data_IF_948340207407
#
_entry.id   IF_948340207407
#
_cell.length_a   1.000
_cell.length_b   1.000
_cell.length_c   1.000
_cell.angle_alpha   90.00
_cell.angle_beta   90.00
_cell.angle_gamma   90.00
#
_symmetry.space_group_name_H-M   'P 1'
#
loop_
_entity.id
_entity.type
_entity.pdbx_description
1 polymer ?
#
# COMPACT_ATOMS: atom_id res chain seq x y z
N UNK A 1 -42.92 -38.55 -8.28
CA UNK A 1 -43.14 -36.84 -8.08
C UNK A 1 -41.51 -36.62 -8.11
N UNK A 2 -40.40 -36.17 -8.96
CA UNK A 2 -39.38 -35.70 -8.46
C UNK A 2 -39.65 -34.10 -8.29
N UNK A 3 -39.37 -33.53 -6.66
CA UNK A 3 -39.43 -32.69 -6.19
C UNK A 3 -38.09 -31.54 -6.61
N UNK A 4 -38.95 -31.09 -7.64
CA UNK A 4 -38.51 -30.11 -8.39
C UNK A 4 -38.15 -28.81 -7.62
N UNK A 5 -39.10 -28.26 -7.16
CA UNK A 5 -38.50 -27.00 -6.11
C UNK A 5 -37.87 -27.47 -5.12
N UNK A 6 -37.72 -28.14 -4.58
CA UNK A 6 -37.01 -28.73 -3.09
C UNK A 6 -35.27 -28.81 -3.65
N UNK A 7 -34.86 -29.08 -4.94
CA UNK A 7 -33.97 -29.70 -5.23
C UNK A 7 -33.00 -28.06 -6.19
N UNK A 8 -34.16 -27.25 -6.44
CA UNK A 8 -33.60 -25.65 -6.90
C UNK A 8 -33.04 -24.90 -5.58
N UNK A 9 -34.24 -25.13 -4.70
CA UNK A 9 -33.76 -24.73 -2.89
C UNK A 9 -32.33 -24.95 -2.28
N UNK A 10 -32.24 -26.11 -2.72
CA UNK A 10 -31.23 -27.05 -1.60
C UNK A 10 -29.57 -26.77 -2.56
N UNK A 11 -29.66 -26.39 -4.06
CA UNK A 11 -28.60 -25.74 -4.67
C UNK A 11 -28.29 -24.46 -4.76
N UNK A 12 -29.79 -23.31 -4.45
CA UNK A 12 -29.55 -22.25 -3.96
C UNK A 12 -28.66 -21.75 -3.01
N UNK A 13 -29.26 -22.83 -1.66
CA UNK A 13 -28.28 -22.35 -0.34
C UNK A 13 -26.81 -22.88 -0.54
N UNK A 14 -26.64 -24.27 -1.23
CA UNK A 14 -25.12 -24.92 -1.50
C UNK A 14 -24.34 -23.81 -2.03
N UNK A 15 -24.42 -23.09 -3.18
CA UNK A 15 -24.26 -22.08 -3.88
C UNK A 15 -23.53 -20.59 -2.92
N UNK A 16 -24.97 -20.41 -2.39
CA UNK A 16 -24.91 -19.28 -1.30
C UNK A 16 -23.85 -19.48 -0.39
N UNK A 17 -23.86 -20.74 0.34
CA UNK A 17 -22.65 -21.20 1.42
C UNK A 17 -21.57 -21.48 0.84
N UNK A 18 -21.13 -21.80 -0.61
CA UNK A 18 -19.92 -21.79 -1.06
C UNK A 18 -19.80 -20.25 -1.15
N UNK A 19 -19.70 -19.35 -2.01
CA UNK A 19 -19.79 -17.97 -2.11
C UNK A 19 -19.79 -17.55 -0.80
N UNK A 20 -20.51 -17.31 0.04
CA UNK A 20 -20.14 -17.11 1.19
C UNK A 20 -18.19 -17.30 2.11
N UNK A 21 -18.47 -18.98 1.99
CA UNK A 21 -16.75 -19.45 2.30
C UNK A 21 -15.60 -18.56 1.85
N UNK A 22 -16.06 -18.68 0.33
CA UNK A 22 -14.80 -17.89 -0.07
C UNK A 22 -14.83 -16.51 0.11
N UNK A 23 -15.82 -15.79 0.54
CA UNK A 23 -16.32 -14.23 0.56
C UNK A 23 -15.22 -14.51 1.98
N UNK A 24 -15.52 -14.74 2.82
CA UNK A 24 -14.47 -15.10 4.17
C UNK A 24 -13.36 -15.52 4.17
N UNK A 25 -12.96 -16.55 3.37
CA UNK A 25 -11.39 -16.76 3.09
C UNK A 25 -10.50 -15.46 2.60
N UNK A 26 -11.15 -14.42 1.89
CA UNK A 26 -10.70 -13.33 0.86
C UNK A 26 -11.00 -12.57 2.42
N UNK A 27 -11.31 -12.21 2.92
CA UNK A 27 -11.26 -11.27 4.06
C UNK A 27 -10.59 -11.57 5.09
N UNK A 28 -10.36 -12.63 5.50
CA UNK A 28 -9.66 -13.17 6.92
C UNK A 28 -7.96 -12.89 6.08
N UNK A 29 -7.67 -13.32 4.57
CA UNK A 29 -6.30 -13.00 3.83
C UNK A 29 -6.36 -11.54 4.36
N UNK A 30 -6.98 -10.63 3.97
CA UNK A 30 -7.32 -9.15 3.64
C UNK A 30 -6.85 -8.61 5.31
N UNK A 31 -7.31 -9.64 6.09
CA UNK A 31 -7.48 -8.74 7.89
C UNK A 31 -6.06 -9.46 8.33
N UNK A 32 -5.80 -10.29 7.80
CA UNK A 32 -4.07 -10.93 8.14
C UNK A 32 -3.31 -9.92 7.80
N UNK A 33 -3.43 -9.30 6.74
CA UNK A 33 -2.43 -8.59 6.14
C UNK A 33 -2.42 -6.98 6.70
N UNK A 34 -3.78 -6.69 7.25
CA UNK A 34 -3.47 -5.41 7.49
C UNK A 34 -3.40 -5.31 8.90
N UNK A 35 -3.40 -7.00 9.87
CA UNK A 35 -3.50 -6.50 10.81
C UNK A 35 -1.76 -6.64 11.21
N UNK A 36 -0.72 -7.21 10.12
CA UNK A 36 0.45 -7.70 9.98
C UNK A 36 1.12 -6.15 9.86
N UNK A 37 0.68 -5.40 8.91
CA UNK A 37 1.22 -3.70 9.02
C UNK A 37 1.15 -3.12 10.20
N UNK A 38 -0.11 -3.45 10.96
CA UNK A 38 -0.62 -2.63 12.77
C UNK A 38 0.81 -3.31 13.37
N UNK A 39 1.17 -4.60 13.13
CA UNK A 39 2.03 -5.02 14.75
C UNK A 39 3.50 -4.56 14.34
N UNK A 40 3.83 -4.07 12.80
CA UNK A 40 4.87 -3.51 12.45
C UNK A 40 4.63 -2.13 12.99
N UNK A 41 4.04 -1.37 12.93
CA UNK A 41 3.53 -0.23 13.45
C UNK A 41 4.15 0.07 14.68
N UNK A 42 3.55 -1.08 15.79
CA UNK A 42 4.24 -1.40 16.86
C UNK A 42 5.33 -1.49 17.67
N UNK A 43 6.57 -1.53 16.47
CA UNK A 43 7.68 -2.06 16.74
C UNK A 43 8.36 -0.94 16.20
N UNK A 44 7.96 -0.04 15.07
CA UNK A 44 8.50 0.73 14.94
C UNK A 44 8.90 2.00 15.52
N UNK A 45 9.73 3.29 15.69
CA UNK A 45 10.12 4.23 16.51
C UNK A 45 9.67 5.67 15.60
N UNK A 46 9.78 6.67 16.79
CA UNK A 46 9.99 7.94 16.23
C UNK A 46 11.23 8.27 14.99
N UNK A 47 11.48 8.66 14.15
CA UNK A 47 12.60 9.24 12.70
C UNK A 47 13.10 10.27 13.88
N UNK A 48 14.80 10.15 13.74
CA UNK A 48 15.87 11.47 14.03
C UNK A 48 15.20 12.55 13.43
N UNK A 49 15.34 13.56 14.16
CA UNK A 49 14.51 15.01 14.19
C UNK A 49 15.31 15.39 12.67
N UNK A 50 16.42 15.07 12.14
CA UNK A 50 16.68 15.67 10.39
C UNK A 50 15.43 14.90 9.78
N UNK A 51 15.63 13.72 9.83
CA UNK A 51 14.58 12.78 8.98
C UNK A 51 12.87 13.40 8.90
N UNK A 52 12.43 13.95 10.36
CA UNK A 52 11.45 14.46 10.29
C UNK A 52 11.10 16.24 9.51
N UNK A 53 12.35 16.58 10.30
CA UNK A 53 12.37 17.82 9.32
C UNK A 53 12.52 18.07 7.66
N UNK A 54 12.99 17.38 7.21
CA UNK A 54 13.06 16.83 5.35
C UNK A 54 11.72 16.49 5.10
N UNK A 55 10.80 15.29 6.37
CA UNK A 55 9.60 14.87 5.89
C UNK A 55 8.77 16.02 5.88
N UNK A 56 8.45 16.93 7.04
CA UNK A 56 7.77 17.85 7.19
C UNK A 56 7.89 18.97 5.91
N UNK A 57 9.07 19.27 5.10
CA UNK A 57 9.41 20.03 4.38
C UNK A 57 9.03 19.72 3.04
N UNK A 58 9.44 18.32 2.31
CA UNK A 58 8.55 17.57 1.19
C UNK A 58 6.86 17.30 1.75
N UNK A 59 6.17 17.46 2.50
CA UNK A 59 5.33 17.65 3.30
C UNK A 59 4.44 19.12 2.52
N UNK A 60 5.13 19.89 3.26
CA UNK A 60 4.70 21.31 2.82
C UNK A 60 4.93 21.22 1.46
N UNK A 61 5.92 21.15 0.33
CA UNK A 61 5.72 21.20 -0.93
C UNK A 61 4.72 20.66 -1.44
N UNK A 62 4.70 19.77 -1.40
CA UNK A 62 2.95 19.06 -1.74
C UNK A 62 2.06 19.36 -1.45
N UNK A 63 1.94 20.31 -0.60
CA UNK A 63 0.46 20.80 -0.12
C UNK A 63 0.21 20.35 1.14
N UNK A 64 0.48 19.03 1.48
CA UNK A 64 -0.19 18.17 2.21
C UNK A 64 -0.50 19.19 4.01
N UNK A 65 -1.45 19.13 4.21
CA UNK A 65 -1.76 20.14 6.01
C UNK A 65 -2.81 19.11 6.88
N UNK A 66 -2.58 17.85 6.54
CA UNK A 66 -2.90 16.67 7.07
C UNK A 66 -1.54 16.49 8.18
N UNK A 67 -2.01 15.72 9.33
CA UNK A 67 -0.73 15.28 10.30
C UNK A 67 -0.59 13.80 9.90
N UNK A 68 0.80 13.35 9.39
CA UNK A 68 1.22 12.33 9.07
C UNK A 68 2.52 11.87 9.64
N UNK A 69 1.89 10.92 10.46
CA UNK A 69 3.49 10.15 11.29
C UNK A 69 4.06 9.56 10.48
N UNK A 70 5.54 10.02 10.83
CA UNK A 70 6.75 9.04 10.13
C UNK A 70 7.49 8.10 11.16
N UNK A 71 7.59 6.95 10.78
CA UNK A 71 8.33 6.21 11.72
C UNK A 71 9.56 5.21 11.03
N UNK A 72 10.72 4.80 11.81
CA UNK A 72 11.41 3.93 11.30
C UNK A 72 11.46 2.82 12.27
N UNK A 73 11.84 1.52 11.22
CA UNK A 73 11.97 0.51 11.47
C UNK A 73 13.07 -0.80 11.46
N UNK A 74 13.60 -1.42 11.96
CA UNK A 74 14.47 -2.49 11.50
C UNK A 74 14.21 -3.46 10.50
N UNK A 75 12.53 -3.77 10.42
CA UNK A 75 12.11 -4.89 9.61
C UNK A 75 11.80 -4.11 8.52
N UNK A 76 11.30 -2.74 8.36
CA UNK A 76 11.41 -2.16 6.99
C UNK A 76 12.42 -2.00 6.39
N UNK A 77 12.07 -2.88 4.93
CA UNK A 77 13.28 -2.65 4.01
C UNK A 77 13.09 -1.83 2.79
N UNK A 78 11.83 -1.54 2.50
CA UNK A 78 11.30 -0.20 1.53
C UNK A 78 10.96 0.72 1.96
N UNK A 79 10.44 2.24 1.81
CA UNK A 79 9.58 3.04 2.31
C UNK A 79 8.16 2.22 2.01
N UNK A 80 7.28 2.39 2.58
CA UNK A 80 6.10 2.22 2.50
C UNK A 80 4.82 3.36 3.59
N UNK A 81 3.87 3.62 2.93
CA UNK A 81 2.70 4.52 3.45
C UNK A 81 1.09 3.57 3.82
N UNK A 82 1.23 3.70 5.03
CA UNK A 82 -0.34 2.64 5.19
C UNK A 82 -1.16 3.79 6.51
N UNK A 83 -2.53 3.13 5.88
CA UNK A 83 -3.25 3.76 7.56
C UNK A 83 -3.77 4.50 6.63
N UNK A 84 -5.54 4.73 6.39
CA UNK A 84 -6.41 5.71 6.38
C UNK A 84 -7.01 6.85 7.47
N UNK A 85 -7.34 6.38 8.59
CA UNK A 85 -7.37 7.23 9.63
C UNK A 85 -6.96 8.07 10.32
N UNK A 86 -5.07 7.36 10.34
CA UNK A 86 -4.02 7.86 10.85
C UNK A 86 -3.18 7.38 9.77
N UNK A 87 -2.83 7.91 8.81
CA UNK A 87 -1.71 7.73 7.99
C UNK A 87 -0.72 7.89 8.87
N UNK A 88 0.71 6.79 8.18
CA UNK A 88 2.11 6.81 8.40
C UNK A 88 2.56 6.70 7.42
N UNK A 89 4.09 6.98 7.46
CA UNK A 89 5.10 6.34 6.69
C UNK A 89 5.73 5.89 7.38
N UNK A 90 6.47 4.86 6.47
CA UNK A 90 7.69 3.83 7.29
C UNK A 90 8.69 3.79 6.61
N UNK A 91 9.90 4.44 7.19
CA UNK A 91 11.62 4.68 6.55
C UNK A 91 12.36 3.32 7.41
N UNK A 92 13.38 2.85 6.18
CA UNK A 92 13.96 2.16 7.27
C UNK A 92 15.31 2.54 7.94
N UNK A 93 15.80 1.96 8.60
CA UNK A 93 16.35 2.52 9.95
C UNK A 93 17.84 2.79 9.08
N UNK A 94 18.42 2.42 7.92
CA UNK A 94 19.15 2.66 7.03
C UNK A 94 19.54 3.91 6.79
N UNK A 95 21.40 4.65 7.23
CA UNK A 95 21.55 5.94 6.96
C UNK A 95 21.49 6.30 5.01
N UNK A 96 20.29 7.07 4.56
CA UNK A 96 19.85 7.22 3.37
C UNK A 96 20.66 8.79 2.96
N UNK A 97 21.67 9.43 2.14
CA UNK A 97 21.74 10.48 1.42
C UNK A 97 20.36 11.30 1.54
N UNK A 98 20.80 12.35 2.23
CA UNK A 98 19.32 13.66 2.12
C UNK A 98 18.68 13.36 0.93
N UNK A 99 19.05 13.69 -0.15
CA UNK A 99 18.64 13.40 -1.68
C UNK A 99 17.98 12.20 -1.74
N UNK A 100 18.47 11.10 -1.16
CA UNK A 100 17.45 9.75 -1.30
C UNK A 100 16.50 9.78 -0.53
N UNK A 101 16.59 10.25 0.88
CA UNK A 101 15.46 10.24 1.38
C UNK A 101 14.04 10.95 0.66
N UNK A 102 14.51 12.42 0.19
CA UNK A 102 14.04 13.61 -0.23
C UNK A 102 12.99 12.45 -1.48
N UNK A 103 13.69 11.71 -2.09
CA UNK A 103 13.39 11.28 -3.43
C UNK A 103 12.30 10.02 -2.93
N UNK A 104 12.58 9.23 -1.97
CA UNK A 104 11.73 8.30 -1.56
C UNK A 104 10.48 9.02 -0.24
N UNK A 105 10.37 9.84 0.40
CA UNK A 105 9.42 10.74 0.97
C UNK A 105 8.65 11.55 -0.06
N UNK A 106 8.78 11.95 -1.00
CA UNK A 106 8.01 12.80 -2.12
C UNK A 106 7.26 11.29 -3.21
N UNK A 107 7.85 10.14 -3.47
CA UNK A 107 7.06 9.10 -3.87
C UNK A 107 5.85 8.72 -2.64
N UNK A 108 6.24 8.18 -1.46
CA UNK A 108 5.07 7.91 -0.69
C UNK A 108 4.00 9.15 -0.12
N UNK A 109 4.91 10.10 0.08
CA UNK A 109 3.53 11.15 0.10
C UNK A 109 2.80 11.77 -1.24
N UNK A 110 2.99 11.06 -2.31
CA UNK A 110 2.22 11.36 -3.56
C UNK A 110 1.70 10.24 -3.61
N UNK A 111 1.40 8.81 -3.24
CA UNK A 111 0.88 7.90 -2.90
C UNK A 111 -1.12 7.90 -1.96
N UNK A 112 0.24 9.35 -0.81
CA UNK A 112 -0.95 9.73 0.40
C UNK A 112 -1.99 10.64 -0.61
N UNK A 113 -1.03 11.49 -1.27
CA UNK A 113 -1.93 12.87 -1.95
C UNK A 113 -3.14 12.38 -2.89
N UNK A 114 -2.61 11.14 -3.43
CA UNK A 114 -3.62 10.18 -4.38
C UNK A 114 -4.68 9.41 -3.81
N UNK A 115 -4.79 9.53 -2.27
CA UNK A 115 -5.40 8.14 -2.20
C UNK A 115 -5.35 6.80 -2.28
N UNK A 116 -4.28 6.70 -2.54
CA UNK A 116 -4.20 4.96 -3.29
C UNK A 116 -4.29 3.73 -2.08
N UNK A 117 -3.93 4.44 -0.88
CA UNK A 117 -4.30 3.92 0.10
C UNK A 117 -5.92 3.47 -0.15
N UNK A 118 -6.96 4.72 0.09
CA UNK A 118 -8.11 4.08 0.01
C UNK A 118 -8.65 3.72 -0.71
N UNK A 119 -8.10 3.86 -2.25
CA UNK A 119 -8.29 2.70 -3.34
C UNK A 119 -8.00 1.38 -3.50
N UNK A 120 -7.27 0.96 -3.02
CA UNK A 120 -6.44 0.07 -2.53
C UNK A 120 -7.78 -0.89 -1.20
N UNK A 121 -7.87 -0.64 -0.51
CA UNK A 121 -9.17 -0.91 0.16
C UNK A 121 -10.54 -1.33 -0.32
N UNK A 122 -10.97 -0.25 -1.46
CA UNK A 122 -12.45 -0.15 -2.34
C UNK A 122 -11.80 -1.76 -3.59
N UNK A 123 -10.58 -1.77 -3.46
CA UNK A 123 -10.74 -2.72 -4.31
C UNK A 123 -10.03 -4.21 -3.69
N UNK A 124 -9.76 -3.91 -2.44
CA UNK A 124 -9.61 -5.46 -1.82
C UNK A 124 -11.79 -5.56 -1.75
N UNK A 125 -11.93 -4.80 -0.70
CA UNK A 125 -13.79 -4.71 -0.84
C UNK A 125 -14.40 -5.70 -2.38
N UNK A 126 -13.82 -5.16 -3.40
CA UNK A 126 -14.44 -5.90 -4.78
C UNK A 126 -14.13 -6.87 -5.29
N UNK A 127 -12.68 -7.31 -4.66
CA UNK A 127 -12.34 -9.07 -4.96
C UNK A 127 -12.76 -9.73 -3.42
N UNK A 128 -13.04 -9.50 -2.51
CA UNK A 128 -13.96 -10.20 -1.63
C UNK A 128 -14.91 -10.41 -1.60
N UNK A 129 -15.74 -9.57 -2.58
CA UNK A 129 -17.41 -9.74 -2.74
C UNK A 129 -16.96 -10.90 -4.04
N UNK A 130 -16.13 -10.10 -4.86
CA UNK A 130 -16.04 -11.22 -6.48
C UNK A 130 -14.79 -11.94 -6.59
N UNK A 131 -14.65 -12.82 -5.58
CA UNK A 131 -13.59 -13.82 -5.44
C UNK A 131 -13.20 -14.77 -6.15
N UNK A 132 -14.50 -15.14 -7.12
CA UNK A 132 -14.20 -16.24 -7.85
C UNK A 132 -14.18 -15.75 -8.98
N UNK A 133 -14.06 -14.80 -9.40
CA UNK A 133 -13.83 -13.92 -10.64
C UNK A 133 -11.94 -13.43 -10.95
N UNK A 134 -11.38 -14.42 -12.09
CA UNK A 134 -10.20 -13.90 -11.50
C UNK A 134 -9.53 -12.35 -12.03
N UNK A 135 -10.87 -12.12 -13.32
CA UNK A 135 -9.93 -10.77 -14.56
C UNK A 135 -10.07 -9.65 -13.08
N UNK A 136 -11.17 -9.72 -11.76
CA UNK A 136 -11.21 -8.55 -11.21
C UNK A 136 -9.76 -8.32 -10.12
N UNK A 137 -9.58 -9.43 -9.81
CA UNK A 137 -7.94 -9.92 -9.64
C UNK A 137 -6.37 -8.63 -10.64
N UNK A 138 -6.87 -9.05 -11.70
CA UNK A 138 -6.04 -8.45 -12.29
C UNK A 138 -6.16 -6.84 -13.15
N UNK A 139 -7.39 -6.78 -13.09
CA UNK A 139 -7.90 -5.20 -13.32
C UNK A 139 -7.30 -4.64 -12.02
N UNK A 140 -7.42 -4.91 -11.12
CA UNK A 140 -6.80 -3.74 -9.97
C UNK A 140 -5.15 -4.18 -9.45
N UNK A 141 -4.49 -5.13 -10.12
CA UNK A 141 -2.74 -4.80 -10.38
C UNK A 141 -2.46 -4.10 -11.14
N UNK A 142 -3.21 -4.31 -12.50
CA UNK A 142 -3.41 -3.35 -12.93
C UNK A 142 -2.86 -2.00 -13.27
N UNK A 143 -4.01 -1.53 -12.02
CA UNK A 143 -4.00 -0.34 -12.13
C UNK A 143 -3.18 0.29 -10.69
N UNK A 144 -2.62 -0.42 -9.77
CA UNK A 144 -1.65 -0.66 -8.78
C UNK A 144 -0.60 -0.85 -9.79
N UNK A 145 -0.16 -0.86 -11.04
CA UNK A 145 1.48 -0.70 -11.67
C UNK A 145 1.18 0.51 -12.18
N UNK A 146 -0.07 1.42 -12.86
CA UNK A 146 -0.26 2.76 -12.97
C UNK A 146 -0.15 3.28 -12.18
N UNK A 147 -0.80 3.58 -10.85
CA UNK A 147 -0.36 3.51 -10.12
C UNK A 147 1.35 4.56 -9.25
N UNK A 148 1.77 3.34 -9.36
CA UNK A 148 2.84 3.46 -9.42
C UNK A 148 3.88 3.83 -10.24
N UNK A 149 3.26 4.57 -11.61
CA UNK A 149 4.12 5.01 -12.57
C UNK A 149 3.71 6.47 -12.54
N UNK A 150 2.58 6.79 -12.24
CA UNK A 150 1.93 8.13 -12.09
C UNK A 150 2.43 8.79 -10.83
N UNK A 151 2.98 7.74 -9.71
CA UNK A 151 3.74 8.07 -8.46
C UNK A 151 5.11 8.22 -8.63
N UNK A 152 6.17 8.09 -9.56
CA UNK A 152 7.21 8.14 -9.89
C UNK A 152 7.04 9.28 -11.02
N UNK A 153 6.34 9.27 -11.87
CA UNK A 153 6.71 10.42 -12.59
C UNK A 153 6.33 11.78 -11.76
N UNK A 154 5.32 12.05 -10.72
CA UNK A 154 5.09 13.05 -9.78
C UNK A 154 6.55 12.83 -9.37
N UNK A 155 6.90 12.11 -8.02
CA UNK A 155 8.24 12.39 -7.84
C UNK A 155 9.59 12.68 -8.39
N UNK A 156 9.79 12.51 -9.79
CA UNK A 156 10.44 12.88 -10.60
C UNK A 156 10.46 14.48 -10.84
N UNK A 157 9.39 14.98 -10.97
CA UNK A 157 9.00 16.60 -11.04
C UNK A 157 9.22 17.21 -9.91
N UNK A 158 9.24 16.56 -8.34
CA UNK A 158 10.03 17.61 -7.24
C UNK A 158 11.65 16.93 -7.22
N UNK A 159 12.14 15.68 -7.56
CA UNK A 159 13.17 15.94 -7.39
C UNK A 159 14.54 16.17 -8.86
N UNK A 160 13.54 16.65 -9.51
CA UNK A 160 14.00 17.51 -10.90
C UNK A 160 14.87 16.97 -11.87
N UNK A 161 15.42 15.47 -11.51
CA UNK A 161 16.00 14.40 -12.35
C UNK A 161 15.13 13.01 -12.38
N UNK A 162 14.84 12.94 -13.25
CA UNK A 162 14.54 11.63 -13.95
C UNK A 162 15.77 10.02 -14.12
N UNK A 163 17.01 10.64 -14.21
CA UNK A 163 18.06 9.75 -13.91
C UNK A 163 18.62 9.22 -12.38
N UNK A 164 18.26 10.69 -11.92
CA UNK A 164 18.95 10.27 -10.20
C UNK A 164 17.89 9.84 -9.38
N UNK A 165 16.70 9.75 -9.84
CA UNK A 165 15.44 9.69 -9.25
C UNK A 165 15.11 7.63 -9.58
N UNK A 166 15.77 7.56 -10.39
CA UNK A 166 15.81 6.17 -10.88
C UNK A 166 17.31 5.19 -10.59
N UNK A 167 18.22 5.86 -10.09
CA UNK A 167 19.63 5.83 -10.03
C UNK A 167 19.10 5.36 -8.52
N UNK A 168 17.87 6.32 -7.35
CA UNK A 168 18.15 6.16 -5.72
C UNK A 168 17.08 4.84 -5.91
N UNK A 169 16.03 4.55 -6.48
CA UNK A 169 15.06 3.46 -6.55
C UNK A 169 15.74 2.08 -7.08
N UNK A 170 16.80 2.56 -7.81
CA UNK A 170 18.03 0.80 -8.08
C UNK A 170 18.50 0.54 -6.77
N UNK A 171 19.35 1.21 -6.52
CA UNK A 171 20.25 1.48 -5.33
C UNK A 171 19.75 0.93 -3.76
N UNK A 172 18.31 1.21 -3.73
CA UNK A 172 17.66 0.75 -2.83
C UNK A 172 16.69 -0.49 -2.89
N UNK A 173 16.59 -0.97 -4.43
CA UNK A 173 15.80 -1.95 -4.49
C UNK A 173 17.23 -3.49 -3.99
N UNK A 174 18.27 -2.85 -4.75
CA UNK A 174 19.62 -4.23 -4.52
C UNK A 174 19.97 -3.89 -2.99
N UNK A 175 19.87 -3.23 -1.99
CA UNK A 175 19.63 -3.25 -0.81
C UNK A 175 18.83 -3.89 0.21
N UNK A 176 17.96 -3.70 -0.50
CA UNK A 176 16.79 -4.66 -0.13
C UNK A 176 16.45 -5.82 -0.28
N UNK A 177 17.46 -6.37 -1.14
CA UNK A 177 17.91 -7.92 -1.85
C UNK A 177 19.47 -8.61 -1.08
N UNK A 178 19.53 -8.14 -0.48
CA UNK A 178 20.87 -8.33 0.38
C UNK A 178 21.69 -8.75 -0.31
N UNK A 179 22.49 -8.16 -1.63
CA UNK A 179 23.45 -8.46 -2.65
C UNK A 179 24.24 -7.06 -2.59
#
# INVERSE_FOLDING_TARGET
VFDFTGTIIKAFYAISLFWLAGAIATVLKFGERTFRIRREKERCFPCKMYVQKIFEDCKRELGIRRSIEVLQGYRIQIPMTAGILKPCVFLPVEDMEEEQLKTCIYHELTHYKKHDIFWNYIACLMVCIHWYCPWIRTVFRKNDEWSEVICDLSAIGYVGSAKRYFTTIFEMSQKSQGI
#
